data_IF_275599021502
#
_entry.id   IF_275599021502
#
_cell.length_a   1.000
_cell.length_b   1.000
_cell.length_c   1.000
_cell.angle_alpha   90.00
_cell.angle_beta   90.00
_cell.angle_gamma   90.00
#
_symmetry.space_group_name_H-M   'P 1'
#
loop_
_entity.id
_entity.type
_entity.pdbx_description
1 polymer ?
#
# COMPACT_ATOMS: atom_id res chain seq x y z
N UNK A 1 57.96 21.41 36.68
CA UNK A 1 58.06 20.84 35.81
C UNK A 1 56.61 20.34 35.18
N UNK A 2 56.49 21.38 33.79
CA UNK A 2 55.09 21.35 33.07
C UNK A 2 54.76 19.46 32.26
N UNK A 3 53.98 18.61 32.65
CA UNK A 3 53.05 17.61 32.23
C UNK A 3 52.84 18.15 30.77
N UNK A 4 53.50 16.96 30.02
CA UNK A 4 53.24 17.23 28.32
C UNK A 4 51.42 16.66 28.14
N UNK A 5 51.04 16.78 27.21
CA UNK A 5 49.68 16.88 27.45
C UNK A 5 49.59 15.29 27.05
N UNK A 6 48.42 14.68 27.86
CA UNK A 6 48.03 13.52 27.28
C UNK A 6 47.22 13.33 26.42
N UNK A 7 47.57 12.55 25.29
CA UNK A 7 47.19 11.97 24.09
C UNK A 7 46.26 10.55 24.44
N UNK A 8 44.82 11.51 24.97
CA UNK A 8 43.84 10.15 24.99
C UNK A 8 43.58 10.13 23.36
N UNK A 9 43.63 8.74 22.60
CA UNK A 9 42.78 8.11 22.02
C UNK A 9 41.22 8.20 22.47
N UNK A 10 40.31 9.12 21.36
CA UNK A 10 39.08 8.29 21.54
C UNK A 10 39.22 6.92 21.89
N UNK A 11 38.88 6.25 23.25
CA UNK A 11 38.17 5.11 23.06
C UNK A 11 37.26 4.55 22.21
N UNK A 12 37.62 3.76 21.34
CA UNK A 12 36.73 3.52 19.97
C UNK A 12 35.69 2.64 21.26
N UNK A 13 34.79 3.39 21.52
CA UNK A 13 33.59 2.54 22.27
C UNK A 13 32.91 1.97 21.56
N UNK A 14 33.08 1.00 20.69
CA UNK A 14 32.03 -0.46 19.87
C UNK A 14 31.18 -0.19 20.91
N UNK A 15 30.11 0.36 21.05
CA UNK A 15 28.17 0.54 22.12
C UNK A 15 27.94 -1.30 20.82
N UNK A 16 28.62 -1.90 21.80
CA UNK A 16 27.79 -2.75 20.80
C UNK A 16 26.24 -2.95 21.30
N UNK A 17 25.51 -2.76 19.77
CA UNK A 17 24.21 -3.12 20.15
C UNK A 17 24.10 -3.76 20.70
N UNK A 18 23.06 -3.83 21.64
CA UNK A 18 22.44 -5.29 22.45
C UNK A 18 21.78 -6.03 21.48
N UNK A 19 21.82 -6.75 20.73
CA UNK A 19 21.46 -7.59 19.97
C UNK A 19 19.93 -7.72 21.53
N UNK A 20 18.42 -7.69 21.27
CA UNK A 20 17.39 -8.13 21.74
C UNK A 20 17.51 -9.76 21.65
N UNK A 21 17.38 -10.02 23.17
CA UNK A 21 17.68 -11.52 23.72
C UNK A 21 16.12 -12.39 22.43
N UNK A 22 16.17 -13.19 21.80
CA UNK A 22 15.98 -13.88 20.87
C UNK A 22 15.00 -14.36 21.62
N UNK A 23 13.20 -13.44 21.15
CA UNK A 23 12.38 -13.86 21.71
C UNK A 23 12.06 -15.43 20.79
N UNK A 24 10.92 -16.00 21.34
CA UNK A 24 10.74 -17.60 20.63
C UNK A 24 8.82 -17.01 20.67
N UNK A 25 8.53 -15.77 21.01
CA UNK A 25 7.32 -14.98 20.75
C UNK A 25 6.89 -14.48 19.01
N UNK A 26 5.57 -15.23 18.53
CA UNK A 26 5.56 -15.06 16.91
C UNK A 26 5.07 -13.48 16.70
N UNK A 27 4.81 -12.76 17.98
CA UNK A 27 4.67 -11.62 18.11
C UNK A 27 5.64 -10.64 17.60
N UNK A 28 7.08 -11.03 18.08
CA UNK A 28 8.53 -10.47 17.69
C UNK A 28 9.18 -11.27 16.24
N UNK A 29 8.77 -11.96 15.76
CA UNK A 29 8.68 -12.19 14.06
C UNK A 29 8.02 -11.95 13.11
N UNK A 30 6.81 -11.15 13.72
CA UNK A 30 5.89 -10.74 12.66
C UNK A 30 6.14 -9.02 13.10
N UNK A 31 6.22 -8.19 13.72
CA UNK A 31 6.61 -7.19 14.29
C UNK A 31 6.75 -6.20 12.81
N UNK A 32 7.94 -6.13 12.70
CA UNK A 32 8.71 -5.83 11.23
C UNK A 32 7.80 -5.94 9.81
N UNK A 33 7.30 -7.06 9.35
CA UNK A 33 6.17 -7.37 8.44
C UNK A 33 5.15 -7.13 8.48
N UNK A 34 4.15 -6.93 9.49
CA UNK A 34 2.81 -6.11 10.09
C UNK A 34 3.09 -4.77 9.87
N UNK A 35 3.60 -4.15 9.93
CA UNK A 35 4.32 -2.90 9.78
C UNK A 35 3.87 -2.64 8.04
N UNK A 36 4.65 -3.28 7.41
CA UNK A 36 5.11 -3.22 5.87
C UNK A 36 3.86 -3.90 5.32
N UNK A 37 2.97 -5.21 5.69
CA UNK A 37 1.59 -5.10 5.32
C UNK A 37 0.79 -3.88 5.20
N UNK A 38 0.63 -3.48 6.47
CA UNK A 38 -0.53 -2.00 6.96
C UNK A 38 -0.15 -0.60 6.05
N UNK A 39 0.87 -0.66 5.60
CA UNK A 39 1.41 -0.18 4.21
C UNK A 39 1.17 -0.07 2.69
N UNK A 40 1.30 -1.80 2.62
CA UNK A 40 1.03 -1.69 1.40
C UNK A 40 -0.49 -2.00 1.12
N UNK A 41 -1.57 -2.30 2.54
CA UNK A 41 -2.96 -2.67 2.13
C UNK A 41 -3.38 -0.95 2.50
N UNK A 42 -2.50 0.59 3.20
CA UNK A 42 -2.90 1.38 2.68
C UNK A 42 -2.71 2.33 1.27
N UNK A 43 -1.40 1.39 0.45
CA UNK A 43 -1.28 2.05 -0.74
C UNK A 43 -2.33 1.34 -1.75
N UNK A 44 -2.58 0.11 -1.65
CA UNK A 44 -3.87 -0.39 -2.20
C UNK A 44 -5.10 0.01 -2.44
N UNK A 45 -5.29 0.91 -0.93
CA UNK A 45 -6.63 1.45 -0.82
C UNK A 45 -6.50 3.25 -1.92
N UNK A 46 -5.33 3.62 -1.90
CA UNK A 46 -5.38 4.70 -2.23
C UNK A 46 -5.04 4.44 -4.14
N UNK A 47 -4.44 3.53 -4.36
CA UNK A 47 -4.71 3.26 -5.81
C UNK A 47 -6.21 2.64 -5.83
N UNK A 48 -6.93 2.09 -5.68
CA UNK A 48 -8.52 1.81 -5.90
C UNK A 48 -9.22 3.26 -5.91
N UNK A 49 -8.87 3.97 -5.37
CA UNK A 49 -9.45 5.50 -5.03
C UNK A 49 -9.11 6.30 -6.40
N UNK A 50 -7.74 6.55 -6.56
CA UNK A 50 -7.50 6.62 -7.89
C UNK A 50 -7.73 6.35 -9.28
N UNK A 51 -7.63 5.03 -9.37
CA UNK A 51 -8.40 4.28 -10.06
C UNK A 51 -9.74 4.57 -10.23
N UNK A 52 -10.42 4.99 -9.09
CA UNK A 52 -12.46 5.31 -9.52
C UNK A 52 -12.36 6.60 -10.00
N UNK A 53 -11.33 7.81 -9.81
CA UNK A 53 -11.06 9.13 -10.35
C UNK A 53 -11.18 8.56 -11.28
N UNK A 54 -9.65 8.13 -11.77
CA UNK A 54 -9.42 7.77 -13.69
C UNK A 54 -10.53 7.42 -14.17
N UNK A 55 -11.95 6.59 -14.12
CA UNK A 55 -13.19 6.03 -14.22
C UNK A 55 -13.98 7.29 -14.77
N UNK A 56 -13.72 8.18 -14.00
CA UNK A 56 -15.22 9.08 -13.63
C UNK A 56 -14.24 10.12 -14.25
N UNK A 57 -12.83 10.20 -14.29
CA UNK A 57 -12.42 11.59 -15.79
C UNK A 57 -12.96 10.80 -17.20
N UNK A 58 -12.89 9.34 -17.15
CA UNK A 58 -13.06 8.72 -18.80
C UNK A 58 -13.97 8.81 -19.24
N UNK A 59 -15.10 8.81 -18.35
CA UNK A 59 -16.64 8.66 -18.75
C UNK A 59 -17.11 10.25 -19.07
N UNK A 60 -16.28 11.38 -17.99
CA UNK A 60 -16.82 12.86 -18.43
C UNK A 60 -16.44 12.82 -19.89
N UNK A 61 -14.56 12.61 -20.24
CA UNK A 61 -14.35 12.31 -21.75
C UNK A 61 -14.66 11.87 -22.77
N UNK A 62 -15.55 10.49 -22.03
CA UNK A 62 -16.04 9.96 -23.43
C UNK A 62 -17.55 10.92 -23.63
N UNK A 63 -18.30 11.14 -23.01
CA UNK A 63 -19.31 12.78 -23.21
C UNK A 63 -19.12 14.04 -23.62
N UNK A 64 -18.01 14.45 -23.41
CA UNK A 64 -17.26 15.20 -24.21
C UNK A 64 -17.17 15.13 -25.77
N UNK A 65 -16.23 13.43 -26.01
CA UNK A 65 -16.32 13.24 -27.20
C UNK A 65 -17.76 13.43 -28.34
N UNK A 66 -18.20 12.45 -27.75
CA UNK A 66 -19.90 12.24 -27.99
C UNK A 66 -20.44 13.51 -28.39
N UNK A 67 -20.38 14.74 -27.53
CA UNK A 67 -21.19 15.70 -27.55
C UNK A 67 -20.73 16.94 -29.06
N UNK A 68 -19.05 16.50 -29.04
CA UNK A 68 -18.40 17.23 -29.99
C UNK A 68 -18.82 16.92 -31.62
N UNK A 69 -19.20 18.58 -32.13
CA UNK A 69 -19.52 18.19 -33.65
C UNK A 69 -19.36 18.01 -34.84
N UNK A 70 -17.67 17.13 -34.61
CA UNK A 70 -16.83 16.86 -35.27
C UNK A 70 -16.85 15.35 -34.97
N UNK A 71 -17.13 14.98 -36.81
CA UNK A 71 -16.80 13.44 -36.85
C UNK A 71 -18.42 12.95 -36.38
N UNK A 72 -18.35 11.38 -37.33
CA UNK A 72 -19.67 10.46 -36.82
C UNK A 72 -19.97 9.94 -36.02
N UNK A 73 -20.90 10.10 -35.32
CA UNK A 73 -21.14 9.01 -34.05
C UNK A 73 -20.67 7.47 -34.09
N UNK A 74 -20.87 7.12 -35.37
CA UNK A 74 -20.26 5.68 -35.99
C UNK A 74 -19.16 5.52 -35.58
N UNK A 75 -18.18 6.50 -36.03
CA UNK A 75 -16.40 6.05 -36.08
C UNK A 75 -16.06 6.60 -34.09
N UNK A 76 -16.76 7.67 -33.46
CA UNK A 76 -16.24 7.61 -32.54
C UNK A 76 -17.26 6.60 -31.13
N UNK A 77 -18.20 6.21 -31.88
CA UNK A 77 -18.82 4.94 -30.92
C UNK A 77 -17.98 3.79 -30.90
N UNK A 78 -17.32 3.72 -32.22
CA UNK A 78 -16.58 2.49 -32.63
C UNK A 78 -15.08 2.44 -31.80
N UNK A 79 -14.74 3.59 -31.86
CA UNK A 79 -13.54 3.53 -30.85
C UNK A 79 -13.87 3.39 -29.25
N UNK A 80 -14.36 4.16 -28.91
CA UNK A 80 -14.83 4.09 -27.56
C UNK A 80 -15.35 2.39 -27.18
N UNK A 81 -15.71 1.70 -28.25
CA UNK A 81 -16.01 0.18 -27.75
C UNK A 81 -14.83 -0.66 -27.65
N UNK A 82 -13.95 -0.60 -28.79
CA UNK A 82 -13.03 -1.01 -29.20
C UNK A 82 -12.12 -1.34 -27.84
N UNK A 83 -11.78 -0.05 -26.84
CA UNK A 83 -11.41 0.59 -25.95
C UNK A 83 -11.64 0.00 -24.80
N UNK A 84 -12.58 -0.26 -24.60
CA UNK A 84 -13.60 -0.46 -23.43
C UNK A 84 -13.65 -2.39 -23.49
N UNK A 85 -13.76 -2.67 -24.46
CA UNK A 85 -13.28 -3.92 -25.04
C UNK A 85 -11.98 -4.45 -24.30
N UNK A 86 -11.01 -3.91 -25.00
CA UNK A 86 -9.67 -4.55 -24.67
C UNK A 86 -9.56 -4.43 -23.05
N UNK A 87 -9.75 -2.95 -22.55
CA UNK A 87 -9.74 -2.91 -21.13
C UNK A 87 -10.72 -3.96 -20.42
N UNK A 88 -11.64 -4.77 -20.87
CA UNK A 88 -12.33 -5.58 -20.16
C UNK A 88 -11.51 -6.91 -19.98
N UNK A 89 -11.17 -7.23 -21.43
CA UNK A 89 -10.06 -8.53 -21.53
C UNK A 89 -9.31 -8.81 -20.54
N UNK A 90 -8.08 -7.51 -20.55
CA UNK A 90 -6.95 -7.24 -19.75
C UNK A 90 -7.52 -7.66 -18.04
N UNK A 91 -8.59 -7.64 -17.52
CA UNK A 91 -9.13 -6.96 -16.74
C UNK A 91 -9.90 -8.71 -16.01
N UNK A 92 -10.52 -9.36 -17.27
CA UNK A 92 -10.32 -10.87 -16.76
C UNK A 92 -9.44 -11.84 -16.35
N UNK A 93 -8.42 -11.44 -17.70
CA UNK A 93 -6.82 -12.11 -17.25
C UNK A 93 -6.31 -12.47 -16.07
N UNK A 94 -6.41 -10.80 -15.09
CA UNK A 94 -5.85 -10.42 -14.17
C UNK A 94 -6.26 -10.78 -13.08
N UNK A 95 -7.64 -10.75 -12.91
CA UNK A 95 -8.81 -10.42 -11.55
C UNK A 95 -8.63 -12.10 -10.98
N UNK A 96 -8.47 -13.18 -11.62
CA UNK A 96 -8.88 -14.34 -11.45
C UNK A 96 -7.87 -15.06 -10.11
N UNK A 97 -6.57 -14.10 -9.46
CA UNK A 97 -6.13 -14.16 -8.47
C UNK A 97 -6.40 -13.67 -7.53
N UNK A 98 -6.71 -12.12 -7.57
CA UNK A 98 -6.98 -11.33 -6.30
C UNK A 98 -8.10 -11.52 -5.67
N UNK A 99 -9.33 -12.25 -6.34
CA UNK A 99 -10.56 -12.06 -4.93
C UNK A 99 -10.71 -12.69 -4.37
N UNK A 100 -9.58 -14.07 -4.13
CA UNK A 100 -9.61 -14.83 -3.36
C UNK A 100 -8.72 -14.34 -2.09
N UNK A 101 -8.47 -13.50 -1.46
CA UNK A 101 -7.60 -12.72 -0.49
C UNK A 101 -8.19 -12.27 0.61
N UNK A 102 -9.24 -11.31 -0.10
CA UNK A 102 -9.98 -10.14 0.58
C UNK A 102 -10.65 -11.14 2.11
N UNK A 103 -10.34 -10.89 3.71
CA UNK A 103 -10.19 -11.39 4.35
C UNK A 103 -11.58 -10.53 5.23
N UNK A 104 -12.62 -10.90 5.34
CA UNK A 104 -13.35 -10.27 6.31
C UNK A 104 -12.89 -10.15 7.59
N UNK A 105 -11.99 -8.70 7.82
CA UNK A 105 -11.84 -7.97 8.97
C UNK A 105 -13.27 -7.52 9.53
N UNK A 106 -13.66 -8.26 10.42
CA UNK A 106 -14.54 -8.39 11.65
C UNK A 106 -14.24 -7.42 12.37
N UNK A 107 -15.06 -6.06 12.40
CA UNK A 107 -15.02 -4.88 13.43
C UNK A 107 -15.46 -5.49 14.56
N UNK A 108 -14.63 -6.34 15.56
CA UNK A 108 -14.62 -6.61 17.20
C UNK A 108 -13.42 -6.66 17.52
N UNK A 109 -12.41 -5.48 17.91
CA UNK A 109 -11.70 -5.15 18.97
C UNK A 109 -12.01 -3.97 19.90
N UNK A 110 -12.87 -4.64 20.78
CA UNK A 110 -13.20 -3.58 22.20
C UNK A 110 -11.92 -3.88 23.00
N UNK A 111 -11.66 -3.17 23.85
CA UNK A 111 -10.45 -2.83 25.10
C UNK A 111 -10.89 -3.87 26.10
N UNK A 112 -10.35 -4.67 25.94
CA UNK A 112 -10.44 -5.61 27.42
C UNK A 112 -8.87 -5.18 28.00
N UNK A 113 -9.42 -3.78 29.08
CA UNK A 113 -8.69 -4.04 30.45
C UNK A 113 -8.08 -4.76 30.76
N UNK A 114 -6.86 -4.12 31.44
CA UNK A 114 -5.57 -4.95 31.97
C UNK A 114 -6.47 -4.69 33.51
N UNK A 115 -6.30 -5.98 34.04
CA UNK A 115 -6.18 -5.75 35.28
C UNK A 115 -4.75 -5.58 36.22
N UNK A 116 -4.44 -4.79 36.76
CA UNK A 116 -2.93 -4.74 37.89
C UNK A 116 -3.64 -5.52 38.99
N UNK A 117 -3.19 -6.83 39.37
CA UNK A 117 -3.12 -7.00 40.64
C UNK A 117 -1.70 -6.83 41.22
N UNK A 118 -1.90 -5.97 42.51
CA UNK A 118 -1.07 -6.25 43.25
C UNK A 118 -0.38 -7.01 44.26
#
# INVERSE_FOLDING_TARGET
>A
PSQPPIKTKPNNCYVAKLVEPYCHCDFHLYEPEMGRYMKLAEKEKVLYEELDNLKKRMAVLVGDILDHPCDTDDEKMKTIYETDYVKRVVKSSCLDRVAELRPRFGSDLTPRGYVLSK
#
